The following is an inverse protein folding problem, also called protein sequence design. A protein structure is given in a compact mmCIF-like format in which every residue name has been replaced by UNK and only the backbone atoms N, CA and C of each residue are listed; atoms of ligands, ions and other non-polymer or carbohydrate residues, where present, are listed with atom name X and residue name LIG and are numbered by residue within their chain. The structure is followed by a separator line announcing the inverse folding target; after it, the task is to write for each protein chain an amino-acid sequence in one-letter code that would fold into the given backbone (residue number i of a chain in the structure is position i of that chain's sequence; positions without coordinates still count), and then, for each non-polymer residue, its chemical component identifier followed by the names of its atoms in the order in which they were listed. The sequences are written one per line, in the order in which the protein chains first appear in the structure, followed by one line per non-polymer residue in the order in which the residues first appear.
data_IF_007515694666
#
_entry.id   IF_007515694666
#
_cell.length_a   1.000
_cell.length_b   1.000
_cell.length_c   1.000
_cell.angle_alpha   90.00
_cell.angle_beta   90.00
_cell.angle_gamma   90.00
#
_symmetry.space_group_name_H-M   'P 1'
#
loop_
_entity.id
_entity.type
_entity.pdbx_description
1 polymer ?
#
# COMPACT_ATOMS: atom_id res chain seq x y z
N UNK A 1 17.26 5.08 11.32
CA UNK A 1 17.54 4.36 10.14
C UNK A 1 16.33 3.29 9.48
N UNK A 2 15.94 3.18 8.51
CA UNK A 2 15.08 2.87 8.17
C UNK A 2 15.65 1.82 7.11
N UNK A 3 15.82 0.38 7.43
CA UNK A 3 16.26 -0.61 7.19
C UNK A 3 15.31 -1.82 6.08
N UNK A 4 14.06 -1.16 5.87
CA UNK A 4 13.18 -2.08 5.09
C UNK A 4 12.08 -1.08 5.02
N UNK A 5 11.64 -0.99 3.21
CA UNK A 5 10.03 -0.69 2.92
C UNK A 5 8.90 -1.87 2.64
N UNK A 6 8.06 -1.20 2.92
CA UNK A 6 6.44 -2.23 2.95
C UNK A 6 5.60 -1.84 1.72
N UNK A 7 5.16 -2.10 0.80
CA UNK A 7 3.92 -1.21 0.49
C UNK A 7 2.70 -2.28 0.01
N UNK A 8 1.41 -1.82 0.14
CA UNK A 8 0.19 -2.64 -0.12
C UNK A 8 0.31 -2.87 -1.90
N UNK A 9 0.38 -4.36 -2.27
CA UNK A 9 -0.19 -4.53 -3.49
C UNK A 9 -1.63 -4.17 -3.44
N UNK A 10 -1.72 -3.19 -4.08
CA UNK A 10 -2.72 -2.58 -4.97
C UNK A 10 -3.01 -2.41 -6.17
N UNK A 11 -4.62 -3.21 -6.76
CA UNK A 11 -4.58 -2.96 -8.01
C UNK A 11 -4.92 -1.51 -8.48
N UNK A 12 -3.93 -0.90 -8.66
CA UNK A 12 -3.60 0.59 -9.40
C UNK A 12 -4.31 0.83 -10.63
N UNK A 13 -4.42 -0.05 -11.40
CA UNK A 13 -4.46 -0.17 -12.75
C UNK A 13 -6.83 -0.09 -12.83
N UNK A 14 -6.74 -1.50 -11.55
CA UNK A 14 -7.81 -1.60 -11.67
C UNK A 14 -8.85 -0.34 -10.80
N UNK A 15 -8.39 0.35 -9.90
CA UNK A 15 -8.86 1.61 -9.00
C UNK A 15 -9.05 2.79 -10.02
N UNK A 16 -7.96 2.97 -10.92
CA UNK A 16 -8.19 4.05 -12.00
C UNK A 16 -9.04 4.01 -12.95
N UNK A 17 -9.98 3.06 -13.17
CA UNK A 17 -10.51 2.52 -13.72
C UNK A 17 -12.54 2.57 -12.93
N UNK A 18 -12.06 3.12 -11.65
CA UNK A 18 -13.72 3.55 -10.71
C UNK A 18 -13.57 4.63 -10.43
N UNK A 19 -14.92 5.16 -9.35
CA UNK A 19 -15.24 6.31 -8.91
C UNK A 19 -13.73 6.83 -8.37
N UNK A 20 -12.96 6.20 -8.05
CA UNK A 20 -11.23 6.73 -7.64
C UNK A 20 -10.48 7.16 -8.88
N UNK A 21 -10.83 7.36 -9.74
CA UNK A 21 -9.37 7.17 -10.82
C UNK A 21 -9.06 8.36 -10.48
N UNK A 22 -10.03 9.93 -10.80
CA UNK A 22 -9.21 10.98 -10.40
C UNK A 22 -8.17 10.75 -9.20
N UNK A 23 -8.48 10.49 -7.85
CA UNK A 23 -7.20 10.42 -6.92
C UNK A 23 -6.36 9.70 -7.26
N UNK A 24 -6.47 8.60 -7.42
CA UNK A 24 -5.52 7.44 -7.99
C UNK A 24 -4.48 8.16 -8.99
N UNK A 25 -4.59 8.66 -10.32
CA UNK A 25 -4.29 8.95 -11.15
C UNK A 25 -3.23 10.48 -10.90
N UNK A 26 -3.95 11.34 -9.75
CA UNK A 26 -3.56 12.36 -9.33
C UNK A 26 -2.26 12.37 -8.10
N UNK A 27 -2.26 11.17 -7.25
CA UNK A 27 -1.81 10.72 -6.68
C UNK A 27 -0.59 9.89 -7.20
N UNK A 28 -0.42 9.58 -8.09
CA UNK A 28 0.66 8.67 -9.23
C UNK A 28 1.15 7.56 -8.70
N UNK A 29 0.30 6.71 -7.84
CA UNK A 29 0.33 5.44 -7.11
C UNK A 29 1.65 4.44 -7.66
N UNK A 30 1.44 4.57 -9.51
CA UNK A 30 2.34 3.39 -10.16
C UNK A 30 3.73 4.01 -10.04
N UNK A 31 3.99 5.01 -10.16
CA UNK A 31 5.35 6.00 -10.26
C UNK A 31 6.24 5.77 -9.06
N UNK A 32 4.93 6.35 -7.85
CA UNK A 32 5.54 6.47 -6.43
C UNK A 32 5.90 4.96 -6.11
N UNK A 33 5.27 3.93 -6.43
CA UNK A 33 5.89 2.69 -5.72
C UNK A 33 7.06 1.93 -6.45
N UNK A 34 7.05 2.67 -7.73
CA UNK A 34 8.15 2.17 -8.72
C UNK A 34 9.40 3.15 -7.91
N UNK A 35 9.51 4.47 -7.83
CA UNK A 35 10.62 4.95 -7.30
C UNK A 35 10.96 4.63 -6.51
N UNK A 36 9.86 3.92 -4.85
CA UNK A 36 10.25 3.54 -3.89
C UNK A 36 10.95 2.22 -4.22
N UNK A 37 10.46 1.25 -5.23
CA UNK A 37 11.58 0.13 -5.26
C UNK A 37 13.17 0.36 -6.04
N UNK A 38 13.07 1.41 -6.78
CA UNK A 38 14.53 1.85 -7.24
C UNK A 38 15.44 2.63 -6.29
N UNK A 39 14.60 3.17 -5.36
CA UNK A 39 15.44 4.00 -4.05
C UNK A 39 15.73 2.87 -3.39
N UNK A 40 14.95 2.19 -2.61
CA UNK A 40 15.33 1.08 -2.06
C UNK A 40 16.56 0.15 -2.59
N UNK A 41 16.36 0.11 -3.82
CA UNK A 41 17.46 -0.99 -4.48
C UNK A 41 19.21 0.05 -4.08
N UNK A 42 18.90 1.20 -4.76
CA UNK A 42 19.68 1.95 -5.18
C UNK A 42 20.69 2.31 -3.34
N UNK A 43 20.15 2.30 -2.05
CA UNK A 43 20.74 2.27 -0.91
C UNK A 43 20.78 0.98 -0.06
N UNK A 44 20.82 -0.47 -1.01
CA UNK A 44 20.67 -1.73 -0.25
C UNK A 44 19.51 -1.65 0.70
N UNK A 45 18.38 -1.21 0.30
CA UNK A 45 17.46 -1.18 1.55
C UNK A 45 16.44 -2.63 1.03
N UNK A 46 16.03 -3.27 1.84
CA UNK A 46 14.64 -4.27 1.41
C UNK A 46 13.25 -3.91 0.85
N UNK A 47 13.08 -4.45 -0.07
CA UNK A 47 11.54 -3.62 -0.87
C UNK A 47 10.92 -5.12 -0.65
N UNK A 48 9.58 -4.77 -0.05
CA UNK A 48 8.74 -6.00 0.00
C UNK A 48 7.18 -5.53 -0.57
N UNK A 49 6.24 -5.91 -0.98
CA UNK A 49 5.00 -5.66 -1.16
C UNK A 49 4.24 -6.97 -0.31
N UNK A 50 3.39 -6.34 0.22
CA UNK A 50 2.35 -7.03 1.03
C UNK A 50 1.19 -7.13 0.39
N UNK A 51 0.51 -8.67 0.53
CA UNK A 51 -0.41 -9.18 -0.19
C UNK A 51 -1.91 -8.77 -0.15
N UNK A 52 -1.98 -8.65 -1.90
CA UNK A 52 -3.53 -7.39 -2.15
C UNK A 52 -4.27 -8.11 -1.14
N UNK A 53 -4.46 -9.53 -0.65
CA UNK A 53 -5.86 -9.63 0.10
C UNK A 53 -5.27 -9.84 1.96
N UNK A 54 -4.16 -9.41 2.36
CA UNK A 54 -3.83 -9.40 3.66
C UNK A 54 -4.57 -8.73 4.46
N UNK A 55 -5.20 -8.80 5.68
CA UNK A 55 -6.02 -7.43 6.50
C UNK A 55 -5.04 -7.44 7.40
N UNK A 56 -4.30 -6.46 6.51
CA UNK A 56 -3.42 -4.96 7.07
C UNK A 56 -4.14 -4.57 7.85
N UNK A 57 -5.53 -3.22 7.45
CA UNK A 57 -5.85 -2.65 7.69
C UNK A 57 -7.31 -2.97 8.84
N UNK A 58 -7.53 -4.53 8.60
CA UNK A 58 -8.24 -5.24 9.57
C UNK A 58 -7.73 -5.81 11.14
N UNK A 59 -6.55 -5.85 11.18
CA UNK A 59 -5.61 -6.49 12.04
C UNK A 59 -5.61 -5.38 12.88
N UNK A 60 -5.88 -5.57 14.48
CA UNK A 60 -5.36 -4.07 15.32
C UNK A 60 -3.78 -4.95 15.63
N UNK A 61 -2.79 -3.80 15.58
CA UNK A 61 -1.36 -3.79 16.00
C UNK A 61 -1.28 -4.24 17.01
N UNK A 62 -2.01 -3.92 18.19
CA UNK A 62 -1.82 -4.18 19.57
C UNK A 62 -2.06 -5.28 19.85
N UNK A 63 -3.66 -5.94 19.63
CA UNK A 63 -3.86 -7.16 19.95
C UNK A 63 -3.99 -7.89 19.22
N UNK A 64 -4.29 -8.17 18.08
CA UNK A 64 -4.47 -9.17 16.92
C UNK A 64 -5.72 -9.35 16.54
N UNK A 65 -6.42 -8.60 17.23
CA UNK A 65 -8.36 -8.79 17.00
C UNK A 65 -8.29 -8.55 15.01
N UNK A 66 -8.96 -9.26 14.70
CA UNK A 66 -9.63 -9.30 13.24
C UNK A 66 -10.81 -8.65 13.26
N UNK A 67 -11.22 -6.94 13.12
CA UNK A 67 -12.32 -6.17 13.42
C UNK A 67 -12.88 -6.08 11.96
N UNK A 68 -12.55 -6.36 10.40
CA UNK A 68 -12.72 -6.46 9.25
C UNK A 68 -12.96 -5.17 8.44
N UNK A 69 -13.71 -4.65 8.09
CA UNK A 69 -13.31 -4.01 7.22
C UNK A 69 -13.72 -2.45 7.37
N UNK A 70 -12.89 -1.46 7.32
CA UNK A 70 -13.39 -0.64 7.98
C UNK A 70 -13.87 0.78 6.98
N UNK A 71 -15.02 1.10 7.44
CA UNK A 71 -15.25 2.36 6.29
C UNK A 71 -14.73 3.49 5.89
N UNK A 72 -14.45 3.99 5.05
CA UNK A 72 -13.56 4.58 4.35
C UNK A 72 -13.30 5.84 5.49
N UNK A 73 -13.86 7.16 5.77
CA UNK A 73 -13.40 7.53 7.03
C UNK A 73 -12.95 6.95 7.74
N UNK A 74 -12.64 6.04 7.96
CA UNK A 74 -11.98 5.49 9.29
C UNK A 74 -10.62 5.12 8.84
N UNK A 75 -10.35 4.70 7.55
CA UNK A 75 -8.96 3.97 7.16
C UNK A 75 -8.06 5.03 7.01
#
# INVERSE_FOLDING_TARGET
ENQAIAVEDLAVKGLARTRLAKSVHDAGWSAFVAMLEYKAAKFGRSFHRIGRFEPTSQVCCVCGVKDGPKPLHVR
#
